data_IF_160087754748
#
_entry.id   IF_160087754748
#
_cell.length_a   1.000
_cell.length_b   1.000
_cell.length_c   1.000
_cell.angle_alpha   90.00
_cell.angle_beta   90.00
_cell.angle_gamma   90.00
#
_symmetry.space_group_name_H-M   'P 1'
#
loop_
_entity.id
_entity.type
_entity.pdbx_description
1 polymer ?
#
# COMPACT_ATOMS: atom_id res chain seq x y z
N UNK A 1 -29.92 45.89 47.98
CA UNK A 1 -30.53 46.57 46.77
C UNK A 1 -29.38 47.88 46.67
N UNK A 2 -29.03 48.26 45.31
CA UNK A 2 -28.83 46.99 44.16
C UNK A 2 -28.72 47.87 43.28
N UNK A 3 -27.54 47.63 42.20
CA UNK A 3 -27.45 45.98 41.39
C UNK A 3 -26.34 45.69 41.09
N UNK A 4 -26.23 44.66 39.98
CA UNK A 4 -24.66 44.55 38.91
C UNK A 4 -25.26 44.50 37.57
N UNK A 5 -24.67 45.18 37.01
CA UNK A 5 -24.76 44.89 34.97
C UNK A 5 -23.66 44.88 34.14
N UNK A 6 -22.84 43.89 33.73
CA UNK A 6 -22.15 44.95 32.70
C UNK A 6 -20.80 43.74 32.22
N UNK A 7 -20.92 42.52 32.58
CA UNK A 7 -19.73 41.36 31.23
C UNK A 7 -20.11 42.10 30.07
N UNK A 8 -19.16 42.38 29.26
CA UNK A 8 -18.75 42.30 28.00
C UNK A 8 -17.38 41.96 27.33
N UNK A 9 -16.84 41.39 26.40
CA UNK A 9 -16.25 41.08 25.75
C UNK A 9 -14.97 40.68 26.41
N UNK A 10 -14.82 39.37 25.80
CA UNK A 10 -13.87 38.51 26.03
C UNK A 10 -13.33 38.25 24.61
N UNK A 11 -12.36 38.77 24.00
CA UNK A 11 -11.66 38.94 22.64
C UNK A 11 -11.68 37.29 22.49
N UNK A 12 -11.95 36.26 22.02
CA UNK A 12 -11.70 34.71 21.77
C UNK A 12 -10.51 34.91 20.70
N UNK A 13 -9.20 34.57 20.59
CA UNK A 13 -8.24 34.70 20.15
C UNK A 13 -8.54 33.17 19.63
N UNK A 14 -9.20 32.76 18.37
CA UNK A 14 -9.09 31.71 17.98
C UNK A 14 -7.23 31.68 17.24
N UNK A 15 -6.99 30.87 17.95
CA UNK A 15 -5.89 30.10 17.10
C UNK A 15 -6.46 29.23 16.57
N UNK A 16 -6.42 28.72 15.32
CA UNK A 16 -7.03 27.58 14.43
C UNK A 16 -5.79 26.35 14.79
N UNK A 17 -6.58 25.75 15.66
CA UNK A 17 -6.52 24.19 16.31
C UNK A 17 -5.48 23.61 15.00
N UNK A 18 -4.42 22.46 15.78
CA UNK A 18 -3.80 21.72 14.74
C UNK A 18 -4.62 20.86 13.54
N UNK A 19 -6.15 20.87 14.01
CA UNK A 19 -6.95 19.88 12.85
C UNK A 19 -7.29 20.76 11.87
N UNK A 20 -7.03 22.13 11.64
CA UNK A 20 -6.86 22.39 10.33
C UNK A 20 -5.64 22.14 9.04
N UNK A 21 -4.76 21.58 9.48
CA UNK A 21 -3.63 21.12 9.40
C UNK A 21 -3.31 20.16 9.05
N UNK A 22 -4.02 19.41 9.23
CA UNK A 22 -4.59 17.47 8.81
C UNK A 22 -5.50 18.11 7.23
N UNK A 23 -5.32 16.85 6.47
CA UNK A 23 -5.63 17.30 5.14
C UNK A 23 -7.12 16.82 5.66
N UNK A 24 -8.16 17.26 4.70
CA UNK A 24 -9.41 16.79 4.54
C UNK A 24 -9.81 14.99 4.60
N UNK A 25 -9.70 13.95 4.94
CA UNK A 25 -9.75 12.93 5.42
C UNK A 25 -10.78 12.61 4.06
N UNK A 26 -11.17 12.12 3.16
CA UNK A 26 -12.60 11.91 1.92
C UNK A 26 -13.19 11.17 3.02
N UNK A 27 -14.60 11.72 3.17
CA UNK A 27 -15.28 11.94 4.57
C UNK A 27 -16.41 10.35 3.27
N UNK A 28 -15.63 9.22 3.96
CA UNK A 28 -16.43 8.06 3.59
C UNK A 28 -17.05 7.50 4.85
N UNK A 29 -18.73 7.33 4.34
CA UNK A 29 -19.33 6.89 5.13
C UNK A 29 -19.09 5.24 5.21
N UNK A 30 -19.00 5.06 6.21
CA UNK A 30 -19.20 3.17 6.85
C UNK A 30 -19.91 2.35 5.39
N UNK A 31 -21.02 3.04 5.14
CA UNK A 31 -22.11 2.44 4.61
C UNK A 31 -21.30 2.10 2.87
N UNK A 32 -20.34 2.82 2.28
CA UNK A 32 -19.88 3.22 1.27
C UNK A 32 -18.61 2.17 1.05
N UNK A 33 -18.17 2.21 1.97
CA UNK A 33 -16.51 1.16 2.16
C UNK A 33 -17.29 -0.35 2.13
N UNK A 34 -18.54 -0.32 3.28
CA UNK A 34 -19.13 -1.75 2.88
C UNK A 34 -19.95 -2.14 1.56
N UNK A 35 -20.46 -1.18 1.40
CA UNK A 35 -20.73 -1.40 -0.71
C UNK A 35 -19.57 -1.77 -1.35
N UNK A 36 -18.57 -1.05 -1.44
CA UNK A 36 -17.17 -1.24 -1.99
C UNK A 36 -16.84 -2.94 -1.67
N UNK A 37 -16.81 -3.14 -0.30
CA UNK A 37 -16.41 -4.47 0.48
C UNK A 37 -16.66 -5.49 -0.18
N UNK A 38 -18.32 -5.08 -0.52
CA UNK A 38 -19.14 -6.13 -0.80
C UNK A 38 -18.89 -6.61 -2.44
N UNK A 39 -18.99 -5.42 -3.56
CA UNK A 39 -18.68 -5.37 -4.62
C UNK A 39 -17.48 -5.77 -4.88
N UNK A 40 -15.95 -5.76 -4.05
CA UNK A 40 -14.62 -6.68 -4.47
C UNK A 40 -15.03 -7.82 -3.83
N UNK A 41 -15.42 -8.81 -2.54
CA UNK A 41 -15.63 -9.66 -2.85
C UNK A 41 -16.49 -10.79 -3.71
N UNK A 42 -17.34 -10.15 -4.44
CA UNK A 42 -17.78 -10.55 -6.03
C UNK A 42 -17.55 -11.11 -6.94
N UNK A 43 -16.30 -12.05 -6.48
CA UNK A 43 -15.63 -13.05 -7.71
C UNK A 43 -16.28 -13.39 -8.96
N UNK A 44 -17.44 -13.72 -9.29
CA UNK A 44 -18.33 -14.04 -10.41
C UNK A 44 -18.17 -13.05 -11.55
N UNK A 45 -18.36 -11.28 -10.96
CA UNK A 45 -18.65 -10.04 -11.83
C UNK A 45 -16.84 -9.61 -12.03
N UNK A 46 -16.44 -10.07 -13.47
CA UNK A 46 -14.94 -9.29 -13.10
C UNK A 46 -15.02 -8.25 -13.97
N UNK A 47 -15.77 -7.55 -14.41
CA UNK A 47 -16.09 -6.18 -14.87
C UNK A 47 -16.20 -5.41 -13.63
N UNK A 48 -17.32 -5.72 -13.31
CA UNK A 48 -17.53 -4.60 -11.97
C UNK A 48 -16.67 -4.53 -10.96
N UNK A 49 -15.59 -5.70 -10.55
CA UNK A 49 -14.62 -5.88 -9.39
C UNK A 49 -13.75 -5.30 -10.42
N UNK A 50 -13.43 -5.02 -11.42
CA UNK A 50 -12.22 -3.94 -12.20
C UNK A 50 -12.58 -2.69 -11.89
N UNK A 51 -13.89 -2.18 -12.17
CA UNK A 51 -14.45 -1.27 -12.01
C UNK A 51 -14.30 -0.43 -10.70
N UNK A 52 -14.92 -1.42 -9.87
CA UNK A 52 -15.03 -1.13 -8.03
C UNK A 52 -13.16 -0.86 -7.82
N UNK A 53 -12.35 -1.34 -8.39
CA UNK A 53 -11.00 -1.45 -8.41
C UNK A 53 -10.32 -0.06 -8.24
N UNK A 54 -11.09 0.23 -9.58
CA UNK A 54 -10.07 1.30 -10.29
C UNK A 54 -10.66 2.65 -9.67
N UNK A 55 -12.20 2.73 -9.03
CA UNK A 55 -12.85 3.41 -8.25
C UNK A 55 -12.08 3.80 -7.28
N UNK A 56 -11.75 2.77 -6.42
CA UNK A 56 -11.03 2.46 -5.39
C UNK A 56 -9.44 3.54 -5.83
N UNK A 57 -8.81 2.98 -6.92
CA UNK A 57 -7.58 3.77 -6.87
C UNK A 57 -7.83 5.00 -7.06
N UNK A 58 -8.52 5.72 -7.67
CA UNK A 58 -9.22 7.70 -8.42
C UNK A 58 -9.05 7.96 -6.79
N UNK A 59 -9.92 6.87 -5.83
CA UNK A 59 -10.38 7.67 -4.45
C UNK A 59 -9.27 7.44 -3.41
N UNK A 60 -8.35 6.63 -3.60
CA UNK A 60 -7.22 6.51 -2.76
C UNK A 60 -5.74 7.28 -3.02
N UNK A 61 -6.13 8.02 -4.13
CA UNK A 61 -4.89 8.91 -4.50
C UNK A 61 -5.41 10.40 -3.85
N UNK A 62 -6.36 10.84 -3.27
CA UNK A 62 -6.89 11.53 -2.53
C UNK A 62 -6.65 11.21 -0.92
N UNK A 63 -6.86 10.03 -0.67
CA UNK A 63 -7.11 9.39 0.85
C UNK A 63 -6.64 8.15 0.82
N UNK A 64 -5.20 8.11 1.05
CA UNK A 64 -4.61 6.90 0.99
C UNK A 64 -4.65 5.93 2.20
N UNK A 65 -5.19 6.63 3.76
CA UNK A 65 -5.94 6.12 4.79
C UNK A 65 -7.05 4.54 4.68
N UNK A 66 -7.94 5.07 3.47
CA UNK A 66 -9.13 4.32 3.38
C UNK A 66 -8.63 3.03 2.84
N UNK A 67 -7.59 2.85 2.47
CA UNK A 67 -7.03 1.06 2.30
C UNK A 67 -6.88 0.39 3.26
N UNK A 68 -6.62 0.75 4.65
CA UNK A 68 -6.71 0.18 5.95
C UNK A 68 -7.65 -1.12 5.83
N UNK A 69 -9.53 -0.26 5.06
CA UNK A 69 -10.65 -1.46 5.43
C UNK A 69 -10.87 -1.89 4.54
N UNK A 70 -9.83 -2.21 3.27
CA UNK A 70 -9.79 -3.44 2.15
C UNK A 70 -8.32 -4.04 2.03
N UNK A 71 -7.78 -4.33 3.67
CA UNK A 71 -6.33 -5.20 3.35
C UNK A 71 -6.59 -6.73 2.84
N UNK A 72 -7.89 -7.38 3.53
CA UNK A 72 -8.32 -8.60 3.24
C UNK A 72 -8.73 -8.59 2.20
N UNK A 73 -8.81 -7.82 0.59
CA UNK A 73 -10.29 -7.78 -0.49
C UNK A 73 -8.57 -7.21 -1.89
N UNK A 74 -7.87 -6.54 -1.36
CA UNK A 74 -6.26 -6.06 -1.83
C UNK A 74 -5.81 -7.63 -2.15
N UNK A 75 -4.97 -7.88 -0.72
CA UNK A 75 -4.47 -9.39 -0.34
C UNK A 75 -5.28 -10.38 -1.86
N UNK A 76 -6.69 -10.79 -1.58
CA UNK A 76 -7.18 -11.63 -2.38
C UNK A 76 -6.86 -11.23 -3.90
N UNK A 77 -7.20 -9.78 -3.88
CA UNK A 77 -6.94 -9.63 -5.49
C UNK A 77 -5.28 -9.40 -6.12
N UNK A 78 -4.71 -9.02 -5.54
CA UNK A 78 -3.19 -9.98 -5.80
C UNK A 78 -2.75 -11.32 -6.32
N UNK A 79 -3.71 -12.00 -5.86
CA UNK A 79 -3.72 -13.41 -6.41
C UNK A 79 -5.19 -13.97 -7.75
N UNK A 80 -5.77 -13.02 -7.62
CA UNK A 80 -7.11 -12.91 -8.58
C UNK A 80 -6.41 -13.64 -10.29
N UNK A 81 -6.93 -14.36 -10.52
CA UNK A 81 -6.95 -14.76 -12.18
C UNK A 81 -7.35 -13.86 -13.73
N UNK A 82 -7.49 -12.85 -12.99
CA UNK A 82 -7.89 -11.28 -14.01
C UNK A 82 -6.62 -10.60 -13.76
N UNK A 83 -6.04 -10.25 -14.60
CA UNK A 83 -4.75 -9.38 -14.74
C UNK A 83 -4.84 -8.29 -14.61
N UNK A 84 -5.75 -7.46 -14.80
CA UNK A 84 -5.86 -5.58 -14.10
C UNK A 84 -6.52 -5.78 -13.17
N UNK A 85 -7.67 -6.26 -12.55
CA UNK A 85 -7.64 -6.45 -10.95
C UNK A 85 -6.45 -6.50 -10.26
N UNK A 86 -5.76 -7.72 -10.84
CA UNK A 86 -4.30 -8.06 -9.96
C UNK A 86 -3.33 -6.57 -10.32
N UNK A 87 -2.97 -6.13 -11.34
CA UNK A 87 -2.51 -4.94 -11.79
C UNK A 87 -2.86 -3.65 -10.40
N UNK A 88 -3.87 -3.82 -10.55
CA UNK A 88 -4.47 -2.34 -9.80
C UNK A 88 -4.85 -2.37 -8.35
N UNK A 89 -4.58 -3.96 -7.62
CA UNK A 89 -4.27 -4.12 -6.30
C UNK A 89 -3.05 -4.48 -6.11
N UNK A 90 -2.42 -4.58 -7.15
CA UNK A 90 -0.38 -4.59 -7.06
C UNK A 90 -0.39 -2.68 -6.28
N UNK A 91 -0.90 -2.11 -7.03
CA UNK A 91 -0.83 -0.02 -7.21
C UNK A 91 -1.32 0.02 -5.73
N UNK A 92 -2.67 -0.22 -5.26
CA UNK A 92 -3.20 0.01 -4.36
C UNK A 92 -2.35 -0.40 -2.88
N UNK A 93 -1.85 -1.59 -2.98
CA UNK A 93 -1.22 -2.53 -1.73
C UNK A 93 0.38 -1.26 -1.93
N UNK A 94 1.21 -1.09 -3.23
CA UNK A 94 2.49 -0.61 -3.06
C UNK A 94 2.01 0.56 -2.58
N UNK A 95 1.37 1.12 -2.76
CA UNK A 95 0.64 3.10 -2.38
C UNK A 95 0.12 2.94 -0.73
N UNK A 96 -0.29 2.02 -0.36
CA UNK A 96 -1.06 2.02 1.17
C UNK A 96 0.76 1.75 1.90
N UNK A 97 1.62 0.96 1.57
CA UNK A 97 2.81 0.72 2.27
C UNK A 97 3.59 1.59 2.22
N UNK A 98 3.40 2.59 1.34
CA UNK A 98 4.28 3.48 0.78
C UNK A 98 3.57 5.11 1.47
N UNK A 99 2.39 4.78 2.51
CA UNK A 99 1.86 5.96 3.58
C UNK A 99 1.99 4.96 4.52
N UNK A 100 2.04 3.76 5.26
CA UNK A 100 2.31 3.13 6.25
C UNK A 100 3.15 1.88 6.29
N UNK A 101 4.38 2.42 6.30
CA UNK A 101 5.08 0.57 6.12
C UNK A 101 5.01 -0.37 7.50
N UNK A 102 4.33 -0.33 7.82
CA UNK A 102 3.99 -1.06 9.22
C UNK A 102 2.98 -2.48 8.21
N UNK A 103 1.78 -2.07 7.74
CA UNK A 103 1.22 -2.93 7.06
C UNK A 103 1.61 -3.50 5.83
N UNK A 104 3.01 -3.53 5.55
CA UNK A 104 4.16 -4.57 4.61
C UNK A 104 3.86 -6.29 5.22
N UNK A 105 3.64 -5.94 6.87
CA UNK A 105 4.01 -7.35 6.89
C UNK A 105 2.61 -8.27 6.60
N UNK A 106 1.73 -7.58 6.58
CA UNK A 106 -0.05 -8.23 6.22
C UNK A 106 0.21 -8.52 5.19
N UNK A 107 0.85 -8.13 4.30
CA UNK A 107 0.50 -8.49 2.44
C UNK A 107 1.67 -9.63 2.31
N UNK A 108 2.66 -9.49 2.72
CA UNK A 108 3.66 -10.60 2.81
C UNK A 108 3.35 -12.07 2.45
N UNK A 109 2.17 -12.06 3.34
CA UNK A 109 1.69 -13.74 2.85
C UNK A 109 0.97 -13.75 1.59
N UNK A 110 0.43 -12.97 1.36
CA UNK A 110 -0.35 -13.06 -0.46
C UNK A 110 0.68 -12.56 -1.60
N UNK A 111 1.85 -11.82 -0.99
CA UNK A 111 2.81 -12.13 -2.22
C UNK A 111 3.89 -13.56 -2.30
N UNK A 112 3.70 -13.85 -1.33
CA UNK A 112 4.63 -15.09 -1.09
C UNK A 112 3.56 -16.04 -2.01
N UNK A 113 2.38 -16.03 -2.16
CA UNK A 113 1.50 -17.06 -2.30
C UNK A 113 1.20 -16.72 -4.01
N UNK A 114 1.24 -15.48 -4.64
CA UNK A 114 2.12 -14.91 -5.88
C UNK A 114 2.67 -15.28 -6.67
N UNK A 115 3.93 -15.06 -6.05
CA UNK A 115 5.40 -16.25 -6.70
C UNK A 115 4.91 -17.74 -6.24
N UNK A 116 4.25 -18.40 -5.32
CA UNK A 116 4.14 -20.05 -5.59
C UNK A 116 2.75 -20.46 -6.06
N UNK A 117 2.04 -19.53 -6.89
CA UNK A 117 1.29 -20.15 -8.02
C UNK A 117 1.64 -20.66 -8.92
N UNK A 118 0.66 -21.69 -9.80
CA UNK A 118 0.78 -22.04 -10.50
C UNK A 118 0.80 -22.18 -11.72
N UNK A 119 -0.33 -20.90 -11.89
CA UNK A 119 -0.31 -19.13 -12.64
C UNK A 119 0.95 -18.61 -12.87
N UNK A 120 1.41 -18.95 -14.16
CA UNK A 120 2.50 -17.90 -14.56
C UNK A 120 2.41 -16.78 -15.02
N UNK A 121 0.91 -16.48 -15.23
CA UNK A 121 0.78 -14.74 -15.11
C UNK A 121 0.90 -13.90 -13.46
N UNK A 122 0.13 -14.16 -12.92
CA UNK A 122 0.40 -14.35 -11.28
C UNK A 122 1.71 -14.07 -10.90
N UNK A 123 2.45 -15.20 -10.96
CA UNK A 123 3.96 -15.16 -11.14
C UNK A 123 4.56 -14.14 -11.39
N UNK A 124 4.46 -13.77 -12.73
CA UNK A 124 4.82 -12.54 -13.44
C UNK A 124 4.82 -11.46 -12.89
N UNK A 125 3.59 -11.31 -12.57
CA UNK A 125 3.59 -9.71 -12.13
C UNK A 125 3.94 -9.62 -10.87
N UNK A 126 3.71 -10.80 -9.86
CA UNK A 126 4.43 -10.59 -8.76
C UNK A 126 6.12 -10.23 -8.94
N UNK A 127 6.72 -11.17 -9.83
CA UNK A 127 8.21 -10.88 -10.19
C UNK A 127 8.43 -9.03 -10.96
N UNK A 128 7.26 -8.83 -11.39
CA UNK A 128 7.66 -7.21 -12.52
C UNK A 128 7.32 -6.20 -11.30
N UNK A 129 6.98 -6.67 -10.05
CA UNK A 129 6.80 -5.90 -8.55
C UNK A 129 7.24 -6.22 -7.74
N UNK A 130 8.80 -6.98 -8.22
CA UNK A 130 9.70 -7.74 -6.69
C UNK A 130 10.85 -5.87 -6.59
N UNK A 131 10.95 -5.33 -7.40
CA UNK A 131 11.70 -4.73 -6.61
C UNK A 131 10.99 -3.39 -6.08
N UNK A 132 10.15 -3.06 -6.27
CA UNK A 132 9.28 -1.96 -5.82
C UNK A 132 8.55 -2.79 -4.19
N UNK A 133 8.23 -3.84 -3.87
CA UNK A 133 7.12 -4.65 -3.30
C UNK A 133 8.85 -4.78 -1.92
N UNK A 134 9.81 -5.19 -1.90
CA UNK A 134 11.11 -5.54 -1.35
C UNK A 134 12.02 -4.56 -0.87
N UNK A 135 11.51 -3.37 -1.54
CA UNK A 135 12.24 -2.04 -1.40
C UNK A 135 11.14 -1.66 -0.46
N UNK A 136 10.02 -1.46 0.10
CA UNK A 136 9.15 -1.77 0.77
C UNK A 136 9.03 -2.11 1.91
N UNK A 137 9.35 -3.53 1.78
CA UNK A 137 9.54 -4.74 2.79
C UNK A 137 10.84 -4.96 3.05
N UNK A 138 11.43 -4.02 3.53
CA UNK A 138 13.39 -4.64 3.52
C UNK A 138 13.36 -5.43 4.32
N UNK A 139 12.97 -5.47 5.92
CA UNK A 139 12.90 -6.97 7.20
C UNK A 139 12.75 -7.54 6.56
N UNK A 140 12.35 -7.97 5.44
CA UNK A 140 11.74 -9.37 5.11
C UNK A 140 12.02 -9.27 3.57
N UNK A 141 13.14 -9.01 2.75
CA UNK A 141 13.55 -9.14 1.59
C UNK A 141 14.65 -10.25 1.60
N UNK A 142 15.28 -10.96 2.10
CA UNK A 142 16.02 -11.86 1.83
C UNK A 142 14.96 -13.25 2.01
N UNK A 143 13.92 -13.63 2.25
CA UNK A 143 12.85 -14.56 1.95
C UNK A 143 12.01 -13.96 0.74
N UNK A 144 11.90 -12.90 0.53
CA UNK A 144 11.32 -12.61 -1.08
C UNK A 144 12.15 -13.10 -2.06
N UNK A 145 13.46 -12.74 -1.96
CA UNK A 145 14.52 -12.85 -2.67
C UNK A 145 14.47 -14.12 -3.26
N UNK A 146 14.99 -14.81 -1.79
CA UNK A 146 15.06 -16.31 -1.92
C UNK A 146 14.27 -17.09 -2.62
N UNK A 147 12.61 -16.72 -2.15
CA UNK A 147 11.61 -17.11 -3.04
C UNK A 147 11.50 -16.70 -4.45
N UNK A 148 11.92 -15.68 -4.40
CA UNK A 148 12.03 -15.33 -6.55
C UNK A 148 12.94 -15.85 -7.00
N UNK A 149 14.26 -16.17 -6.35
CA UNK A 149 15.10 -17.04 -7.07
C UNK A 149 14.55 -18.66 -7.17
N UNK A 150 14.24 -18.84 -5.82
CA UNK A 150 13.52 -20.05 -6.15
C UNK A 150 12.92 -20.93 -7.31
N UNK A 151 11.84 -19.28 -7.53
CA UNK A 151 10.96 -19.15 -8.54
C UNK A 151 11.53 -19.37 -9.82
N UNK A 152 12.17 -18.61 -9.93
CA UNK A 152 13.57 -18.37 -11.27
C UNK A 152 13.91 -20.01 -11.70
N UNK A 153 14.36 -20.35 -11.16
CA UNK A 153 15.53 -21.65 -11.07
C UNK A 153 14.52 -22.73 -11.51
N UNK A 154 12.54 -23.35 -10.96
CA UNK A 154 12.38 -24.04 -11.09
C UNK A 154 11.10 -23.72 -12.18
N UNK A 155 10.82 -22.21 -12.88
CA UNK A 155 10.16 -21.93 -13.80
C UNK A 155 11.50 -21.53 -15.16
N UNK A 156 10.78 -21.23 -16.53
CA UNK A 156 11.38 -20.63 -17.67
C UNK A 156 11.37 -19.37 -17.35
N UNK A 157 11.22 -18.51 -16.19
CA UNK A 157 11.32 -17.06 -16.28
C UNK A 157 12.62 -16.34 -15.56
N UNK A 158 13.03 -15.30 -16.33
CA UNK A 158 13.84 -14.38 -16.20
C UNK A 158 14.31 -13.58 -14.98
N UNK A 159 14.12 -14.35 -13.53
CA UNK A 159 14.00 -13.77 -12.16
C UNK A 159 15.33 -12.36 -12.62
N UNK A 160 16.53 -13.13 -12.99
CA UNK A 160 17.67 -12.70 -12.57
C UNK A 160 18.14 -11.29 -12.65
N UNK A 161 17.77 -10.46 -14.26
CA UNK A 161 17.48 -9.59 -13.95
C UNK A 161 16.80 -8.68 -12.63
N UNK A 162 15.48 -9.03 -12.25
CA UNK A 162 14.73 -8.36 -11.25
C UNK A 162 15.57 -8.38 -9.65
N UNK A 163 16.49 -9.75 -9.52
CA UNK A 163 16.59 -9.47 -8.52
C UNK A 163 17.80 -8.65 -8.26
N UNK A 164 18.78 -8.66 -9.22
CA UNK A 164 19.99 -7.83 -9.50
C UNK A 164 19.32 -6.69 -9.33
N UNK A 165 18.40 -6.16 -9.83
CA UNK A 165 17.34 -4.38 -10.17
C UNK A 165 17.51 -4.24 -8.40
N UNK A 166 16.40 -5.15 -7.69
CA UNK A 166 15.97 -5.24 -6.73
C UNK A 166 17.12 -5.09 -5.42
N UNK A 167 18.26 -6.05 -5.49
CA UNK A 167 19.57 -5.94 -4.87
C UNK A 167 20.28 -4.32 -5.15
N UNK A 168 20.47 -3.94 -6.27
CA UNK A 168 21.07 -2.56 -6.41
C UNK A 168 20.16 -1.28 -5.87
N UNK A 169 18.59 -1.47 -5.88
CA UNK A 169 17.75 -0.55 -4.96
C UNK A 169 17.99 -0.45 -3.68
N UNK A 170 18.22 -1.78 -2.99
CA UNK A 170 18.33 -1.91 -1.38
C UNK A 170 19.22 -1.57 -1.08
N UNK A 171 20.93 -1.44 -2.07
CA UNK A 171 22.25 -1.05 -2.06
C UNK A 171 22.06 0.30 -1.99
N UNK A 172 21.42 0.86 -3.08
CA UNK A 172 21.25 2.52 -2.74
C UNK A 172 20.51 3.39 -1.71
N UNK A 173 19.59 2.62 -1.10
CA UNK A 173 18.60 3.48 -0.17
C UNK A 173 19.89 2.83 0.87
N UNK A 174 20.01 1.93 1.42
CA UNK A 174 21.22 1.46 2.63
C UNK A 174 22.13 3.14 2.76
N UNK A 175 22.97 3.10 1.19
CA UNK A 175 23.70 4.22 0.82
C UNK A 175 23.39 5.26 1.27
N UNK A 176 22.23 5.95 1.52
CA UNK A 176 22.09 7.01 1.38
C UNK A 176 21.58 7.60 3.00
N UNK A 177 21.77 6.51 3.85
CA UNK A 177 21.31 6.73 5.48
C UNK A 177 23.03 6.98 5.64
N UNK A 178 24.04 6.11 5.14
CA UNK A 178 25.28 6.56 5.31
C UNK A 178 26.22 7.90 5.57
N UNK A 179 25.73 9.27 5.34
CA UNK A 179 26.19 9.98 4.53
C UNK A 179 26.43 11.04 5.34
N UNK A 180 25.87 10.55 6.75
CA UNK A 180 26.26 11.58 8.16
C UNK A 180 26.91 11.28 9.25
N UNK A 181 28.23 10.58 9.25
CA UNK A 181 29.05 10.17 10.38
C UNK A 181 30.24 10.37 10.13
N UNK A 182 30.72 11.99 9.45
CA UNK A 182 32.70 11.74 9.10
C UNK A 182 32.66 13.65 9.37
N UNK A 183 33.23 13.97 10.02
CA UNK A 183 34.65 14.30 10.42
C UNK A 183 34.98 14.43 11.82
N UNK A 184 36.25 14.65 12.55
CA UNK A 184 36.86 14.35 13.92
C UNK A 184 37.92 15.52 14.34
N UNK A 185 37.69 15.53 16.05
CA UNK A 185 39.06 15.60 17.16
C UNK A 185 38.96 16.97 16.92
#
# INVERSE_FOLDING_TARGET
>A
MDEIPGVGGREETYSPTLAAMMGADASWDTEDVKSFAERLSQEEDSEGMAEALDELEEKSSSAVGILQHFVAELSTQMTSCNKDCRQTAFVLVIRYIRHDPSVASKFLPAYMECLNSMDQEVVQTALKNLPEFTLLCQENAEVVLQKAFTVGVNSKLSTVPLIAETLKLLSMDSASTTSNTTTPS
#
